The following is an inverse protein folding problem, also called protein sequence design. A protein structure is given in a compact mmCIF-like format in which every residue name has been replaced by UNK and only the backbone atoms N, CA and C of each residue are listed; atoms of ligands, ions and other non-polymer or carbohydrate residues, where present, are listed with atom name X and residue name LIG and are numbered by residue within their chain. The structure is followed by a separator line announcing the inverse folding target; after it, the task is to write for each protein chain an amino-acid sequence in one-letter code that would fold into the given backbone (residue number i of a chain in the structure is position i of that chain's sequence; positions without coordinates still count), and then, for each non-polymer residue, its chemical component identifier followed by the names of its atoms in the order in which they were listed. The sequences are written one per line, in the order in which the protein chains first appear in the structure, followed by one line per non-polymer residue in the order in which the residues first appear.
data_IF_123042341379
#
_entry.id   IF_123042341379
#
_cell.length_a   1.000
_cell.length_b   1.000
_cell.length_c   1.000
_cell.angle_alpha   90.00
_cell.angle_beta   90.00
_cell.angle_gamma   90.00
#
_symmetry.space_group_name_H-M   'P 1'
#
loop_
_entity.id
_entity.type
_entity.pdbx_description
1 polymer ?
#
# COMPACT_ATOMS: atom_id res chain seq x y z
N UNK A 1 32.93 -52.12 0.44
CA UNK A 1 32.85 -51.15 -0.15
C UNK A 1 31.33 -50.17 -0.80
N UNK A 2 30.99 -49.92 0.33
CA UNK A 2 29.10 -49.63 -0.20
C UNK A 2 28.55 -48.02 0.29
N UNK A 3 29.22 -47.69 1.40
CA UNK A 3 28.83 -46.46 2.03
C UNK A 3 29.49 -44.73 1.67
N UNK A 4 30.34 -44.87 0.98
CA UNK A 4 31.09 -43.95 0.17
C UNK A 4 29.80 -43.28 -1.08
N UNK A 5 29.34 -44.19 -1.70
CA UNK A 5 28.44 -43.88 -2.96
C UNK A 5 27.14 -42.70 -2.36
N UNK A 6 26.68 -43.48 -1.10
CA UNK A 6 25.36 -42.82 -0.77
C UNK A 6 25.57 -41.43 -0.41
N UNK A 7 26.77 -40.89 0.53
CA UNK A 7 26.61 -39.50 0.91
C UNK A 7 26.89 -38.47 -0.28
N UNK A 8 27.23 -38.87 -1.90
CA UNK A 8 27.46 -38.14 -2.58
C UNK A 8 26.19 -37.98 -3.28
N UNK A 9 25.31 -38.83 -3.59
CA UNK A 9 23.90 -38.46 -4.14
C UNK A 9 23.27 -37.53 -3.25
N UNK A 10 23.36 -37.46 -1.87
CA UNK A 10 22.34 -36.86 -1.18
C UNK A 10 22.93 -35.41 -1.03
N UNK A 11 24.34 -35.27 -1.36
CA UNK A 11 25.09 -33.65 -1.41
C UNK A 11 24.45 -33.59 -3.05
N UNK A 12 24.24 -34.29 -3.94
CA UNK A 12 23.92 -33.75 -5.63
C UNK A 12 22.84 -33.29 -4.77
N UNK A 13 21.49 -33.65 -4.50
CA UNK A 13 19.94 -33.41 -3.90
C UNK A 13 20.30 -32.41 -3.25
N UNK A 14 20.63 -32.41 -2.34
CA UNK A 14 20.31 -31.10 -1.32
C UNK A 14 20.73 -29.42 -2.25
N UNK A 15 22.20 -29.91 -2.80
CA UNK A 15 22.69 -28.75 -3.46
C UNK A 15 21.51 -28.11 -5.00
N UNK A 16 21.10 -29.19 -5.63
CA UNK A 16 20.11 -28.89 -6.51
C UNK A 16 18.62 -28.53 -5.95
N UNK A 17 18.08 -28.79 -4.72
CA UNK A 17 17.37 -28.00 -4.02
C UNK A 17 17.74 -26.50 -3.87
N UNK A 18 18.82 -26.67 -2.71
CA UNK A 18 18.80 -25.05 -2.96
C UNK A 18 19.12 -24.09 -3.90
N UNK A 19 20.08 -24.77 -4.91
CA UNK A 19 19.87 -24.15 -6.25
C UNK A 19 18.37 -23.48 -6.95
N UNK A 20 17.18 -24.46 -6.80
CA UNK A 20 15.94 -24.29 -7.25
C UNK A 20 15.29 -23.38 -6.72
N UNK A 21 15.64 -23.18 -4.93
CA UNK A 21 14.84 -22.25 -3.73
C UNK A 21 15.33 -21.14 -4.07
N UNK A 22 16.88 -21.01 -4.23
CA UNK A 22 17.59 -20.14 -4.59
C UNK A 22 17.67 -18.99 -5.78
N UNK A 23 17.30 -20.06 -7.15
CA UNK A 23 16.57 -19.08 -7.91
C UNK A 23 15.32 -18.43 -8.29
N UNK A 24 14.26 -19.58 -7.92
CA UNK A 24 12.89 -19.14 -7.40
C UNK A 24 12.51 -18.05 -6.40
N UNK A 25 13.60 -17.94 -6.01
CA UNK A 25 13.87 -16.53 -4.80
C UNK A 25 14.16 -15.70 -5.04
N UNK A 26 15.25 -15.77 -5.82
CA UNK A 26 16.02 -14.80 -6.76
C UNK A 26 14.99 -14.22 -7.86
N UNK A 27 14.78 -15.11 -8.53
CA UNK A 27 13.62 -14.67 -9.98
C UNK A 27 12.04 -14.18 -9.19
N UNK A 28 11.59 -14.85 -8.00
CA UNK A 28 10.52 -13.57 -6.89
C UNK A 28 10.95 -12.14 -6.74
N UNK A 29 12.02 -12.23 -6.24
CA UNK A 29 12.81 -11.20 -5.93
C UNK A 29 12.83 -9.99 -7.06
N UNK A 30 13.90 -10.41 -8.33
CA UNK A 30 13.16 -9.93 -9.69
C UNK A 30 12.20 -9.70 -10.09
N UNK A 31 10.78 -10.61 -10.05
CA UNK A 31 9.70 -10.49 -10.15
C UNK A 31 8.79 -9.02 -9.20
N UNK A 32 9.49 -9.02 -8.33
CA UNK A 32 8.85 -7.98 -7.42
C UNK A 32 9.79 -6.51 -7.53
N UNK A 33 10.14 -6.58 -8.97
CA UNK A 33 11.17 -5.34 -9.22
C UNK A 33 9.41 -4.54 -9.96
N UNK A 34 8.78 -4.11 -9.24
CA UNK A 34 7.69 -3.00 -9.60
C UNK A 34 8.53 -2.40 -10.48
N UNK A 35 8.20 -2.91 -11.91
CA UNK A 35 8.25 -2.14 -13.25
C UNK A 35 7.61 -1.25 -14.18
N UNK A 36 7.88 0.19 -13.04
CA UNK A 36 7.82 1.50 -13.47
C UNK A 36 6.40 1.95 -12.77
N UNK A 37 6.53 3.13 -12.66
CA UNK A 37 5.02 3.44 -12.41
C UNK A 37 4.52 3.38 -13.88
N UNK A 38 2.84 2.88 -13.60
CA UNK A 38 2.20 3.41 -14.75
C UNK A 38 2.03 4.37 -14.93
N UNK A 39 1.26 4.24 -16.81
CA UNK A 39 2.27 5.39 -17.55
C UNK A 39 0.67 6.69 -17.08
N UNK A 40 -0.25 6.12 -16.74
CA UNK A 40 -1.11 6.97 -16.52
C UNK A 40 -1.49 7.43 -15.00
N UNK A 41 -0.16 7.18 -14.49
CA UNK A 41 0.04 7.29 -13.35
C UNK A 41 1.33 8.71 -13.09
N UNK A 42 0.94 9.72 -12.33
CA UNK A 42 2.10 10.94 -12.05
C UNK A 42 3.72 10.60 -11.60
N UNK A 43 4.92 10.61 -11.91
CA UNK A 43 6.13 9.93 -12.07
C UNK A 43 6.54 10.03 -10.68
N UNK A 44 6.10 10.84 -9.76
CA UNK A 44 6.03 10.75 -8.20
C UNK A 44 5.15 9.91 -7.39
N UNK A 45 4.13 9.08 -8.13
CA UNK A 45 3.21 8.08 -7.33
C UNK A 45 4.00 7.33 -6.26
N UNK A 46 3.33 7.29 -5.11
CA UNK A 46 3.82 5.92 -4.10
C UNK A 46 3.00 5.05 -4.88
N UNK A 47 3.91 3.59 -4.13
CA UNK A 47 2.77 2.27 -4.01
C UNK A 47 2.46 1.84 -2.86
N UNK A 48 1.60 1.96 -2.51
CA UNK A 48 1.03 1.41 -0.87
C UNK A 48 1.04 0.10 -1.32
N UNK A 49 1.76 -1.07 -0.93
CA UNK A 49 0.89 -2.69 -0.82
C UNK A 49 0.17 -2.97 -0.05
N UNK A 50 -1.15 -3.57 -0.39
CA UNK A 50 -1.98 -4.48 0.24
C UNK A 50 -1.17 -5.69 0.89
N UNK A 51 -2.32 -6.32 1.10
CA UNK A 51 -2.49 -8.20 1.56
C UNK A 51 -1.52 -8.73 0.51
N UNK A 52 -1.32 -9.20 0.76
CA UNK A 52 -0.99 -10.43 0.13
C UNK A 52 -1.44 -11.44 -0.70
N UNK A 53 -1.85 -11.56 -1.72
CA UNK A 53 -2.30 -12.71 -2.20
C UNK A 53 -1.41 -14.05 -2.30
N UNK A 54 -1.83 -15.23 -1.25
CA UNK A 54 -1.07 -16.74 -1.24
C UNK A 54 -1.37 -17.32 -2.48
N UNK A 55 -2.81 -17.35 -3.17
CA UNK A 55 -3.05 -17.97 -4.29
C UNK A 55 -2.09 -17.77 -5.60
N UNK A 56 -2.66 -16.25 -5.80
CA UNK A 56 -1.73 -15.57 -7.32
C UNK A 56 0.06 -15.68 -6.84
N UNK A 57 0.35 -15.65 -5.39
CA UNK A 57 1.91 -15.44 -5.10
C UNK A 57 2.09 -14.22 -5.56
N UNK A 58 1.51 -13.33 -5.16
CA UNK A 58 2.09 -11.65 -5.34
C UNK A 58 1.18 -10.89 -4.37
N UNK A 59 1.94 -9.70 -3.98
CA UNK A 59 1.65 -8.80 -3.16
C UNK A 59 0.19 -7.82 -3.58
N UNK A 60 -0.75 -7.73 -3.86
CA UNK A 60 -1.90 -6.70 -4.30
C UNK A 60 -1.14 -5.16 -4.01
N UNK A 61 -1.69 -3.95 -4.43
CA UNK A 61 -1.54 -2.73 -3.79
C UNK A 61 -1.52 -1.66 -4.89
N UNK A 62 -2.09 -0.29 -4.38
CA UNK A 62 -2.03 0.33 -5.51
C UNK A 62 -1.29 1.62 -5.78
N UNK A 63 -1.25 2.61 -6.49
CA UNK A 63 -0.32 3.44 -6.92
C UNK A 63 -1.21 4.73 -6.43
N UNK A 64 -0.48 5.75 -5.40
CA UNK A 64 -1.62 6.79 -5.14
C UNK A 64 -0.30 8.07 -5.37
N UNK A 65 -0.76 9.13 -5.92
CA UNK A 65 -0.32 10.59 -6.17
C UNK A 65 -1.68 11.39 -5.54
N UNK A 66 -1.03 12.73 -4.63
CA UNK A 66 -1.63 13.49 -4.10
C UNK A 66 -0.59 14.93 -4.47
N UNK A 67 -1.37 15.87 -4.72
CA UNK A 67 -0.66 17.04 -4.77
C UNK A 67 -1.68 18.03 -4.46
N UNK A 68 -1.30 19.59 -3.87
CA UNK A 68 -2.03 20.40 -3.77
C UNK A 68 -2.42 20.63 -4.55
N UNK A 69 -3.61 21.60 -4.53
CA UNK A 69 -4.46 22.10 -5.47
C UNK A 69 -4.32 23.64 -5.48
N UNK A 70 -3.35 24.16 -6.09
CA UNK A 70 -3.24 26.09 -5.70
C UNK A 70 -4.86 26.75 -5.96
N UNK A 71 -5.41 26.31 -6.67
CA UNK A 71 -6.76 26.40 -7.40
C UNK A 71 -8.02 26.19 -6.43
N UNK A 72 -7.56 25.41 -5.54
CA UNK A 72 -9.14 24.59 -4.28
C UNK A 72 -8.57 24.30 -2.87
N UNK A 73 -8.88 24.52 -1.93
CA UNK A 73 -8.93 24.39 -0.80
C UNK A 73 -8.99 22.67 -0.62
N UNK A 74 -8.33 21.68 -1.20
CA UNK A 74 -8.32 20.53 -1.39
C UNK A 74 -7.39 19.78 -1.64
N UNK A 75 -6.16 18.48 -1.14
CA UNK A 75 -5.84 17.84 -1.94
C UNK A 75 -6.18 17.13 -3.44
N UNK A 76 -5.53 17.22 -4.19
CA UNK A 76 -6.32 16.09 -5.43
C UNK A 76 -5.18 15.22 -5.38
N UNK A 77 -5.97 14.01 -5.00
CA UNK A 77 -5.12 12.74 -5.12
C UNK A 77 -6.06 12.02 -6.15
N UNK A 78 -4.78 10.97 -7.26
CA UNK A 78 -5.40 9.69 -7.61
C UNK A 78 -4.93 8.45 -7.03
N UNK A 79 -5.68 8.21 -7.51
CA UNK A 79 -5.22 6.28 -6.55
C UNK A 79 -5.77 5.40 -8.17
N UNK A 80 -4.92 4.09 -8.32
CA UNK A 80 -4.75 3.10 -9.47
C UNK A 80 -4.43 2.08 -9.28
N UNK A 81 -4.94 0.98 -9.51
CA UNK A 81 -4.89 -0.37 -9.00
C UNK A 81 -3.05 -0.56 -9.42
N UNK A 82 -2.79 -2.20 -9.71
CA UNK A 82 -1.19 -2.24 -9.75
C UNK A 82 -1.01 -2.18 -11.47
N UNK A 83 -2.11 -2.38 -12.26
CA UNK A 83 -1.79 -2.27 -13.85
C UNK A 83 -2.29 -0.60 -14.37
N UNK A 84 -2.57 0.48 -13.69
CA UNK A 84 -2.88 1.64 -13.70
C UNK A 84 -3.89 2.01 -14.11
N UNK A 85 -4.79 1.37 -13.99
CA UNK A 85 -6.49 1.52 -13.88
C UNK A 85 -6.63 2.63 -12.63
N UNK A 86 -7.71 3.80 -13.16
CA UNK A 86 -7.84 4.85 -11.97
C UNK A 86 -8.82 4.12 -11.22
N UNK A 87 -8.70 3.85 -9.81
CA UNK A 87 -10.08 3.41 -8.88
C UNK A 87 -10.71 4.61 -8.54
N UNK A 88 -10.19 5.99 -8.10
CA UNK A 88 -9.94 7.09 -7.20
C UNK A 88 -8.94 8.41 -7.94
N UNK A 89 -10.49 9.20 -8.24
CA UNK A 89 -9.96 10.29 -8.34
C UNK A 89 -10.81 11.32 -7.96
N UNK A 90 -10.33 12.33 -7.12
CA UNK A 90 -10.61 13.34 -6.95
C UNK A 90 -9.92 14.10 -5.38
N UNK A 91 -10.89 15.32 -4.38
CA UNK A 91 -10.54 16.05 -3.63
C UNK A 91 -10.69 15.05 -2.00
N UNK A 92 -9.45 15.72 -1.56
CA UNK A 92 -9.29 14.86 -0.40
C UNK A 92 -8.77 16.00 0.77
N UNK A 93 -8.93 15.46 1.62
CA UNK A 93 -8.76 16.12 3.04
C UNK A 93 -8.45 15.54 4.23
N UNK A 94 -7.73 15.96 5.25
CA UNK A 94 -6.84 15.60 6.30
C UNK A 94 -8.40 15.20 7.24
N UNK A 95 -8.37 14.04 8.07
CA UNK A 95 -8.94 13.60 8.69
C UNK A 95 -9.41 14.42 9.40
N UNK A 96 -10.70 15.19 9.89
CA UNK A 96 -11.03 16.19 10.99
C UNK A 96 -10.78 17.83 11.04
N UNK A 97 -10.08 17.85 9.60
CA UNK A 97 -9.92 18.89 8.94
C UNK A 97 -10.42 19.64 8.16
N UNK A 98 -10.84 21.06 7.95
CA UNK A 98 -11.26 21.52 6.85
C UNK A 98 -10.47 22.25 6.07
N UNK A 99 -9.48 22.05 5.67
CA UNK A 99 -8.39 22.51 5.10
C UNK A 99 -7.23 21.49 4.59
N UNK A 100 -7.09 21.54 3.32
CA UNK A 100 -5.80 20.71 2.74
C UNK A 100 -4.63 21.26 3.32
N UNK A 101 -3.53 19.92 3.06
CA UNK A 101 -2.11 20.46 3.58
C UNK A 101 -1.68 21.13 2.51
N UNK A 102 0.01 21.55 2.92
CA UNK A 102 0.38 22.02 1.99
C UNK A 102 1.49 21.21 1.25
N UNK A 103 1.66 21.37 0.01
CA UNK A 103 2.09 20.34 -0.47
C UNK A 103 3.41 19.30 0.28
N UNK A 104 4.35 20.53 0.58
CA UNK A 104 5.57 19.83 1.72
C UNK A 104 5.39 19.08 2.75
N UNK A 105 3.68 19.10 3.07
CA UNK A 105 3.48 17.86 4.15
C UNK A 105 2.65 16.89 3.65
N UNK A 106 2.49 16.86 2.16
CA UNK A 106 1.91 15.46 1.78
C UNK A 106 3.21 14.31 1.00
N UNK A 107 3.48 13.97 2.03
CA UNK A 107 4.72 12.49 2.42
C UNK A 107 3.69 11.22 2.24
N UNK A 108 3.57 10.17 1.33
CA UNK A 108 2.66 9.42 1.45
C UNK A 108 3.30 8.18 1.77
N UNK A 109 2.91 7.68 2.79
CA UNK A 109 3.87 6.34 3.25
C UNK A 109 3.71 4.92 2.47
N UNK A 110 4.48 4.25 2.29
CA UNK A 110 4.50 2.79 1.80
C UNK A 110 3.92 2.08 2.59
N UNK A 111 3.70 2.16 3.33
CA UNK A 111 3.62 0.91 4.23
C UNK A 111 2.57 0.47 3.81
N UNK A 112 2.59 -0.89 4.29
CA UNK A 112 1.44 -2.18 4.12
C UNK A 112 0.05 -1.96 4.84
N UNK A 113 -0.93 -1.28 4.67
CA UNK A 113 -1.82 -1.31 5.65
C UNK A 113 -3.15 -2.39 4.77
N UNK A 114 -3.13 -3.43 5.54
CA UNK A 114 -4.58 -4.11 5.62
C UNK A 114 -5.78 -3.83 4.86
N UNK A 115 -6.09 -2.32 5.65
CA UNK A 115 -7.33 -1.37 5.39
C UNK A 115 -7.05 0.12 4.98
N UNK A 116 -6.66 -0.18 3.64
CA UNK A 116 -6.25 1.37 3.04
C UNK A 116 -7.48 1.24 2.15
N UNK A 117 -8.12 0.63 2.27
CA UNK A 117 -10.40 1.20 2.41
C UNK A 117 -11.16 1.26 3.08
N UNK A 118 -11.95 1.89 3.41
CA UNK A 118 -12.95 1.64 4.26
C UNK A 118 -14.67 2.12 3.94
N UNK A 119 -15.63 1.36 4.77
CA UNK A 119 -16.85 1.58 3.79
C UNK A 119 -16.81 3.59 4.62
N UNK A 120 -17.45 4.30 3.28
CA UNK A 120 -17.51 5.73 3.32
C UNK A 120 -18.58 5.99 4.18
N UNK A 121 -18.73 6.50 4.68
CA UNK A 121 -20.18 6.61 6.08
C UNK A 121 -21.19 7.84 4.71
N UNK A 122 -21.08 8.64 3.31
CA UNK A 122 -21.46 9.20 3.14
C UNK A 122 -22.30 8.75 1.84
N UNK A 123 -21.51 7.70 1.02
CA UNK A 123 -22.12 7.19 0.29
C UNK A 123 -22.27 5.37 0.19
N UNK A 124 -21.66 5.27 1.91
CA UNK A 124 -21.78 3.95 2.07
C UNK A 124 -21.13 2.85 0.69
N UNK A 125 -20.16 3.30 -0.07
CA UNK A 125 -18.83 2.62 -0.56
C UNK A 125 -17.56 2.52 -0.05
N UNK A 126 -17.21 1.85 -0.36
CA UNK A 126 -15.15 1.63 -0.06
C UNK A 126 -14.61 3.19 -0.38
N UNK A 127 -14.28 3.66 0.70
CA UNK A 127 -12.92 5.27 0.51
C UNK A 127 -11.58 4.62 0.77
N UNK A 128 -10.86 5.27 0.44
CA UNK A 128 -9.61 5.32 0.37
C UNK A 128 -9.45 6.07 1.72
N UNK A 129 -8.55 5.52 1.86
CA UNK A 129 -7.46 6.12 3.51
C UNK A 129 -6.30 6.34 2.97
N UNK A 130 -5.43 7.15 2.97
CA UNK A 130 -4.49 7.24 2.31
C UNK A 130 -3.73 8.12 3.58
N UNK A 131 -2.58 7.08 4.63
CA UNK A 131 -1.79 7.34 5.28
C UNK A 131 -0.60 8.54 4.71
N UNK A 132 -0.38 9.78 5.67
CA UNK A 132 1.26 10.01 5.86
C UNK A 132 1.80 9.78 6.28
N UNK A 133 3.13 10.18 6.03
CA UNK A 133 4.47 10.14 7.19
C UNK A 133 4.23 10.72 8.29
N UNK A 134 3.65 11.57 8.84
CA UNK A 134 3.50 12.50 10.06
C UNK A 134 2.42 11.59 11.08
N UNK A 135 1.91 10.46 10.48
CA UNK A 135 0.56 9.91 11.12
C UNK A 135 -0.74 10.37 10.33
N UNK A 136 -0.63 11.68 10.26
CA UNK A 136 -2.31 12.12 9.29
C UNK A 136 -2.93 11.25 8.53
N UNK A 137 -4.45 11.62 8.30
CA UNK A 137 -4.96 10.34 7.07
C UNK A 137 -5.54 11.03 6.30
N UNK A 138 -5.18 11.17 5.04
CA UNK A 138 -6.28 11.60 4.07
C UNK A 138 -7.38 10.91 3.33
N UNK A 139 -8.69 11.42 3.88
CA UNK A 139 -9.66 10.65 2.73
C UNK A 139 -10.78 11.59 1.86
N UNK A 140 -11.22 10.72 1.21
CA UNK A 140 -12.09 11.75 0.27
C UNK A 140 -12.90 13.07 1.19
N UNK A 141 -12.60 13.84 0.58
CA UNK A 141 -13.09 15.32 1.38
C UNK A 141 -15.08 15.21 2.06
N UNK A 142 -15.74 14.44 0.91
CA UNK A 142 -17.61 14.20 1.63
C UNK A 142 -17.04 13.25 2.68
N UNK A 143 -16.20 12.64 3.18
CA UNK A 143 -15.90 11.66 4.39
C UNK A 143 -15.14 12.18 4.92
N UNK A 144 -14.42 12.89 4.86
CA UNK A 144 -13.69 13.65 6.08
C UNK A 144 -13.80 13.88 7.32
N UNK A 145 -15.38 15.11 7.60
CA UNK A 145 -16.06 15.24 8.76
C UNK A 145 -16.75 13.92 9.18
N UNK A 146 -17.52 13.29 8.40
CA UNK A 146 -18.55 12.02 9.21
C UNK A 146 -17.15 10.96 9.38
N UNK A 147 -16.00 10.59 8.92
CA UNK A 147 -15.30 9.88 9.38
C UNK A 147 -14.42 10.25 10.34
N UNK A 148 -14.31 11.66 10.86
CA UNK A 148 -13.44 11.95 11.81
C UNK A 148 -14.07 11.94 13.41
N UNK A 149 -15.84 12.15 12.83
CA UNK A 149 -16.95 11.81 13.99
C UNK A 149 -17.25 10.10 14.09
N UNK A 150 -17.17 9.72 13.19
CA UNK A 150 -17.43 7.88 13.36
C UNK A 150 -15.88 7.37 14.43
N UNK A 151 -15.05 7.55 13.81
CA UNK A 151 -13.40 7.51 14.78
C UNK A 151 -13.40 7.84 15.69
N UNK A 152 -14.02 9.27 16.31
CA UNK A 152 -14.24 9.53 17.97
C UNK A 152 -15.17 8.96 18.65
N UNK A 153 -15.76 8.02 18.13
CA UNK A 153 -17.09 7.06 18.75
C UNK A 153 -16.86 5.69 18.53
N UNK A 154 -15.68 5.56 17.76
CA UNK A 154 -15.40 3.75 17.76
C UNK A 154 -13.94 4.09 17.28
N UNK A 155 -12.98 4.31 17.85
CA UNK A 155 -11.33 4.52 17.97
C UNK A 155 -10.72 3.31 17.72
N UNK A 156 -11.52 2.18 18.18
CA UNK A 156 -10.56 0.95 17.35
C UNK A 156 -10.59 0.90 16.35
N UNK A 157 -11.19 1.26 15.76
CA UNK A 157 -11.26 0.91 14.01
C UNK A 157 -10.42 1.72 13.38
N UNK A 158 -9.87 3.17 13.75
CA UNK A 158 -8.52 3.91 13.68
C UNK A 158 -7.48 2.95 13.97
N UNK A 159 -7.65 2.39 15.15
CA UNK A 159 -6.28 1.89 15.69
C UNK A 159 -5.79 0.75 14.67
N UNK A 160 -6.53 -0.24 14.38
CA UNK A 160 -6.51 -0.72 13.51
C UNK A 160 -5.89 -0.78 12.46
N UNK A 161 -6.25 0.52 11.46
CA UNK A 161 -5.45 1.69 10.56
C UNK A 161 -4.25 1.51 10.99
N UNK A 162 -4.10 1.78 12.16
CA UNK A 162 -2.48 2.71 12.23
C UNK A 162 -1.84 1.51 13.01
N UNK A 163 -2.31 0.35 13.41
CA UNK A 163 -1.70 -0.84 13.77
C UNK A 163 -0.68 -1.36 12.83
N UNK A 164 -1.02 -1.30 11.93
CA UNK A 164 -0.58 -1.38 10.58
C UNK A 164 1.21 -0.18 10.47
N UNK A 165 0.83 0.85 10.28
CA UNK A 165 2.13 1.77 10.43
C UNK A 165 3.34 1.82 11.55
N UNK A 166 2.95 0.71 12.25
CA UNK A 166 3.80 0.60 13.95
C UNK A 166 5.05 -0.41 13.10
N UNK A 167 5.26 -1.68 12.29
CA UNK A 167 6.42 -2.14 12.12
C UNK A 167 7.72 -1.66 11.69
N UNK A 168 8.53 -0.94 11.68
CA UNK A 168 9.53 -0.33 11.15
C UNK A 168 10.35 -1.67 10.82
N UNK A 169 10.48 -2.16 9.41
CA UNK A 169 11.00 -3.65 8.86
C UNK A 169 12.13 -2.79 8.72
N UNK A 170 13.30 -3.15 9.61
CA UNK A 170 14.84 -2.98 9.54
C UNK A 170 15.52 -4.05 8.67
#
# INVERSE_FOLDING_TARGET
MQTRTRRITWGFTLFTVILACGFAYLSHYLAVDHTGVPVNMPSDSTFIPGKFDYLKLHTRGEWVSCHSDVKSPTDWCRIANQSGDVIFEGKFLPVGMDKPLVDSQIHITSYNIDHHMVTGPTESFEVPVIPLEDGELLVPATDARPLALRWKQHPNELVSLNEGMAVPIN
#
